data_IF_065256974176
#
_entry.id   IF_065256974176
#
_cell.length_a   1.000
_cell.length_b   1.000
_cell.length_c   1.000
_cell.angle_alpha   90.00
_cell.angle_beta   90.00
_cell.angle_gamma   90.00
#
_symmetry.space_group_name_H-M   'P 1'
#
loop_
_entity.id
_entity.type
_entity.pdbx_description
1 polymer ?
#
# COMPACT_ATOMS: atom_id res chain seq x y z
N UNK A 1 -2.24 -9.18 -29.71
CA UNK A 1 -2.67 -8.72 -29.12
C UNK A 1 -2.29 -9.49 -27.72
N UNK A 2 -1.64 -8.83 -26.76
CA UNK A 2 -1.61 -9.44 -25.55
C UNK A 2 -2.79 -8.90 -24.85
N UNK A 3 -3.20 -9.77 -24.10
CA UNK A 3 -4.75 -9.44 -23.26
C UNK A 3 -4.15 -8.35 -22.34
N UNK A 4 -5.02 -7.02 -21.95
CA UNK A 4 -4.32 -6.44 -20.96
C UNK A 4 -5.34 -6.94 -19.80
N UNK A 5 -4.48 -7.20 -18.37
CA UNK A 5 -5.19 -7.56 -17.75
C UNK A 5 -5.69 -7.15 -16.88
N UNK A 6 -6.93 -7.23 -16.71
CA UNK A 6 -8.36 -6.49 -16.09
C UNK A 6 -8.21 -6.41 -14.51
N UNK A 7 -8.29 -5.00 -14.70
CA UNK A 7 -8.14 -4.51 -13.00
C UNK A 7 -8.87 -5.43 -11.97
N UNK A 8 -9.93 -5.82 -12.07
CA UNK A 8 -10.84 -7.22 -11.29
C UNK A 8 -10.21 -8.22 -10.89
N UNK A 9 -9.67 -9.22 -12.11
CA UNK A 9 -8.92 -10.10 -12.30
C UNK A 9 -7.32 -9.66 -11.70
N UNK A 10 -6.62 -8.88 -12.09
CA UNK A 10 -5.69 -8.40 -10.94
C UNK A 10 -5.66 -9.09 -9.33
N UNK A 11 -6.84 -7.76 -9.26
CA UNK A 11 -7.35 -7.80 -7.58
C UNK A 11 -7.74 -9.05 -6.83
N UNK A 12 -8.30 -9.71 -7.47
CA UNK A 12 -8.63 -10.95 -7.49
C UNK A 12 -7.61 -12.23 -7.23
N UNK A 13 -6.76 -12.53 -8.31
CA UNK A 13 -5.40 -13.27 -8.53
C UNK A 13 -4.71 -12.90 -7.91
N UNK A 14 -4.40 -11.41 -7.28
CA UNK A 14 -2.54 -11.15 -7.00
C UNK A 14 -2.91 -10.44 -5.96
N UNK A 15 -3.96 -9.36 -5.41
CA UNK A 15 -3.91 -8.65 -4.42
C UNK A 15 -4.68 -9.17 -3.06
N UNK A 16 -5.58 -9.80 -3.19
CA UNK A 16 -6.45 -10.42 -2.38
C UNK A 16 -5.65 -12.00 -1.83
N UNK A 17 -5.40 -12.60 -2.83
CA UNK A 17 -3.92 -13.93 -2.06
C UNK A 17 -2.75 -13.45 -1.22
N UNK A 18 -2.26 -12.08 -1.82
CA UNK A 18 -1.32 -11.36 -1.14
C UNK A 18 -1.39 -10.50 0.29
N UNK A 19 -2.86 -10.37 0.33
CA UNK A 19 -3.21 -9.52 1.55
C UNK A 19 -3.27 -11.44 2.91
N UNK A 20 -4.12 -12.40 2.18
CA UNK A 20 -4.41 -13.35 2.90
C UNK A 20 -3.45 -14.26 3.24
N UNK A 21 -2.00 -14.37 2.63
CA UNK A 21 -1.21 -14.94 2.96
C UNK A 21 -0.04 -13.63 3.87
N UNK A 22 -0.43 -12.39 3.96
CA UNK A 22 -0.21 -11.67 4.91
C UNK A 22 -0.43 -12.04 6.27
N UNK A 23 -2.53 -12.15 5.80
CA UNK A 23 -2.75 -12.63 7.24
C UNK A 23 -2.65 -13.72 8.25
N UNK A 24 -2.25 -14.80 6.84
CA UNK A 24 -1.64 -15.90 8.11
C UNK A 24 -0.56 -15.39 9.28
N UNK A 25 0.58 -14.69 8.73
CA UNK A 25 1.49 -14.46 9.62
C UNK A 25 1.86 -12.83 9.26
N UNK A 26 1.26 -12.30 10.33
CA UNK A 26 0.86 -10.98 10.31
C UNK A 26 2.36 -10.25 10.58
N UNK A 27 3.23 -10.98 11.57
CA UNK A 27 4.45 -10.55 11.77
C UNK A 27 5.54 -10.87 10.79
N UNK A 28 5.68 -11.32 9.59
CA UNK A 28 6.36 -11.45 9.19
C UNK A 28 6.61 -10.28 7.94
N UNK A 29 7.51 -8.88 8.26
CA UNK A 29 7.56 -8.01 7.18
C UNK A 29 7.72 -8.37 5.77
N UNK A 30 8.61 -9.29 5.17
CA UNK A 30 8.52 -9.71 3.42
C UNK A 30 6.89 -10.16 3.35
N UNK A 31 6.14 -10.66 4.39
CA UNK A 31 5.07 -11.16 3.64
C UNK A 31 3.66 -9.13 3.83
N UNK A 32 4.18 -8.81 4.29
CA UNK A 32 3.75 -7.13 4.69
C UNK A 32 3.87 -6.53 3.31
N UNK A 33 5.29 -6.76 2.99
CA UNK A 33 6.17 -5.99 1.80
C UNK A 33 5.17 -6.57 0.47
N UNK A 34 5.01 -7.89 0.24
CA UNK A 34 4.38 -8.27 -0.48
C UNK A 34 3.08 -7.79 -0.97
N UNK A 35 1.97 -8.26 0.01
CA UNK A 35 0.56 -7.24 0.87
C UNK A 35 0.70 -5.83 -0.16
N UNK A 36 1.25 -5.08 0.61
CA UNK A 36 1.85 -3.38 -0.26
C UNK A 36 2.13 -3.24 -1.72
N UNK A 37 3.36 -4.06 -1.63
CA UNK A 37 3.71 -4.04 -3.58
C UNK A 37 2.23 -4.52 -4.29
N UNK A 38 1.48 -5.60 -3.81
CA UNK A 38 0.66 -6.23 -4.95
C UNK A 38 -0.56 -4.63 -4.69
N UNK A 39 -1.45 -3.83 -4.13
CA UNK A 39 -1.96 -3.27 -3.82
C UNK A 39 -1.68 -1.84 -4.84
N UNK A 40 -0.50 -1.47 -4.37
CA UNK A 40 0.54 -0.24 -5.16
C UNK A 40 0.40 -0.80 -6.85
N UNK A 41 0.77 -1.90 -7.36
CA UNK A 41 0.51 -2.50 -8.30
C UNK A 41 -0.71 -2.47 -9.08
N UNK A 42 -1.67 -2.54 -8.31
CA UNK A 42 -3.02 -2.52 -9.16
C UNK A 42 -3.34 -0.74 -9.59
N UNK A 43 -2.60 0.19 -8.93
CA UNK A 43 -2.81 1.06 -9.48
C UNK A 43 -2.36 1.23 -11.00
N UNK A 44 -0.76 0.38 -11.24
CA UNK A 44 -0.29 0.38 -12.71
C UNK A 44 -1.41 -0.19 -13.83
N UNK A 45 -2.29 -1.36 -12.92
CA UNK A 45 -3.06 -2.31 -13.97
C UNK A 45 -4.33 -1.00 -14.09
N UNK A 46 -4.47 -0.53 -13.72
CA UNK A 46 -5.84 0.58 -13.50
C UNK A 46 -5.72 1.61 -14.49
N UNK A 47 -4.18 1.97 -14.80
CA UNK A 47 -3.89 3.19 -15.31
C UNK A 47 -3.81 2.51 -16.97
N UNK A 48 -3.13 1.42 -16.84
CA UNK A 48 -2.95 0.53 -18.29
C UNK A 48 -4.28 0.70 -19.02
N UNK A 49 -5.04 0.04 -18.18
CA UNK A 49 -6.51 -0.15 -18.77
C UNK A 49 -7.54 0.82 -19.51
N UNK A 50 -7.66 2.04 -18.33
CA UNK A 50 -7.58 3.27 -18.72
C UNK A 50 -7.44 3.70 -20.11
N UNK A 51 -6.05 3.87 -20.37
CA UNK A 51 -5.67 3.88 -21.88
C UNK A 51 -5.76 3.05 -22.75
N UNK A 52 -6.39 2.29 -22.66
CA UNK A 52 -6.38 1.07 -23.54
C UNK A 52 -5.01 0.28 -23.91
N UNK A 53 -4.64 0.01 -22.54
CA UNK A 53 -3.11 -0.40 -22.73
C UNK A 53 -2.12 0.46 -23.59
N UNK A 54 -2.06 1.33 -23.81
CA UNK A 54 -0.97 2.12 -24.81
C UNK A 54 0.03 2.96 -23.61
N UNK A 55 -0.64 3.30 -22.22
CA UNK A 55 0.43 3.69 -21.39
C UNK A 55 2.20 2.64 -21.54
N UNK A 56 2.86 3.99 -21.75
CA UNK A 56 4.53 3.64 -21.38
C UNK A 56 4.64 3.33 -20.06
N UNK A 57 5.72 2.31 -20.25
CA UNK A 57 6.17 1.45 -19.03
C UNK A 57 6.68 3.01 -17.89
N UNK A 58 6.32 2.73 -16.73
CA UNK A 58 6.48 3.69 -15.89
C UNK A 58 5.67 5.08 -15.96
N UNK A 59 4.67 5.19 -16.87
CA UNK A 59 3.78 6.54 -16.97
C UNK A 59 2.92 6.67 -16.30
N UNK A 60 2.71 5.54 -15.07
CA UNK A 60 1.33 5.15 -14.25
C UNK A 60 1.64 6.53 -13.21
N UNK A 61 2.81 7.08 -12.64
CA UNK A 61 2.77 8.10 -12.05
C UNK A 61 1.86 8.86 -12.09
N UNK A 62 0.97 9.98 -13.45
CA UNK A 62 -0.04 11.01 -13.12
C UNK A 62 -0.85 10.13 -12.52
N UNK A 63 -1.60 9.38 -12.81
CA UNK A 63 -2.46 8.70 -12.42
C UNK A 63 -2.97 7.91 -10.60
N UNK A 64 -1.58 7.83 -10.42
CA UNK A 64 -1.15 7.18 -8.95
C UNK A 64 -0.87 8.91 -8.02
N UNK A 65 -0.68 9.53 -9.02
CA UNK A 65 -0.57 11.21 -8.28
C UNK A 65 -2.22 11.59 -7.61
N UNK A 66 -2.90 11.37 -8.80
CA UNK A 66 -4.01 12.64 -8.74
C UNK A 66 -5.09 11.50 -8.10
N UNK A 67 -4.63 9.66 -7.85
CA UNK A 67 -5.56 8.39 -7.28
C UNK A 67 -4.70 9.29 -5.85
N UNK A 68 -3.67 9.19 -5.23
CA UNK A 68 -3.10 9.46 -3.91
C UNK A 68 -3.54 10.92 -3.41
N UNK A 69 -4.68 11.89 -4.33
CA UNK A 69 -5.20 13.39 -3.77
C UNK A 69 -6.72 12.79 -3.59
N UNK A 70 -7.02 11.52 -4.32
CA UNK A 70 -8.35 11.44 -4.27
C UNK A 70 -8.51 10.24 -2.61
N UNK A 71 -7.77 9.97 -2.40
CA UNK A 71 -7.76 8.33 -1.73
C UNK A 71 -6.40 8.62 -0.98
N UNK A 72 -6.43 8.92 -0.05
CA UNK A 72 -5.09 8.97 0.63
C UNK A 72 -4.20 8.32 1.41
N UNK A 73 -4.96 7.07 1.48
CA UNK A 73 -4.53 5.70 1.68
C UNK A 73 -3.62 4.77 0.81
N UNK A 74 -3.96 5.48 -0.52
CA UNK A 74 -3.50 4.83 -1.77
C UNK A 74 -2.01 5.52 -1.19
N UNK A 75 -1.86 6.63 -1.64
CA UNK A 75 -0.76 7.42 -1.33
C UNK A 75 0.07 6.78 -0.37
N UNK A 76 -0.59 6.60 0.54
CA UNK A 76 0.62 5.73 2.04
C UNK A 76 1.35 4.64 1.23
N UNK A 77 0.68 3.71 0.69
CA UNK A 77 0.78 2.56 0.01
C UNK A 77 1.84 2.46 -0.63
N UNK A 78 1.45 3.52 -1.41
CA UNK A 78 2.42 4.07 -2.28
C UNK A 78 4.05 4.27 -2.18
N UNK A 79 3.88 5.22 -1.02
CA UNK A 79 5.03 5.71 -0.36
C UNK A 79 5.85 4.68 0.40
N UNK A 80 4.95 3.59 1.05
CA UNK A 80 5.44 2.53 1.78
C UNK A 80 5.95 1.77 0.96
N UNK A 81 5.13 1.12 -0.05
CA UNK A 81 6.14 0.69 -1.26
C UNK A 81 7.65 1.46 -1.85
N UNK A 82 7.44 2.50 -2.49
CA UNK A 82 8.52 2.86 -2.84
C UNK A 82 9.68 3.28 -2.17
N UNK A 83 9.72 3.68 -1.39
CA UNK A 83 10.51 3.93 0.36
C UNK A 83 11.38 2.65 0.33
N UNK A 84 10.57 1.34 0.77
CA UNK A 84 10.88 0.16 0.66
C UNK A 84 11.93 -0.58 -0.36
N UNK A 85 11.61 -0.09 -1.40
CA UNK A 85 12.01 -0.03 -2.79
C UNK A 85 13.71 0.84 -3.30
N UNK A 86 12.82 1.99 -2.92
CA UNK A 86 14.38 3.04 -3.43
C UNK A 86 15.01 3.84 -2.13
N UNK A 87 14.55 3.45 -0.91
CA UNK A 87 14.93 4.07 0.30
C UNK A 87 14.17 5.92 0.03
N UNK A 88 14.96 6.80 0.00
CA UNK A 88 14.44 7.89 0.55
C UNK A 88 13.57 8.64 -0.93
N UNK A 89 12.20 8.95 -0.57
CA UNK A 89 11.70 9.46 -1.40
C UNK A 89 11.94 11.12 -1.53
N UNK A 90 12.29 11.67 -2.51
CA UNK A 90 12.19 13.03 -2.71
C UNK A 90 11.41 13.68 -4.31
N UNK A 91 10.22 12.85 -4.28
CA UNK A 91 9.16 13.53 -4.68
C UNK A 91 8.21 13.97 -4.05
N UNK A 92 7.74 15.48 -4.61
CA UNK A 92 6.86 16.25 -3.72
C UNK A 92 5.45 16.13 -3.03
N UNK A 93 5.14 14.40 -4.37
CA UNK A 93 3.47 14.20 -3.35
C UNK A 93 3.90 12.81 -2.55
N UNK A 94 4.72 12.61 -2.12
CA UNK A 94 5.73 11.61 -1.06
C UNK A 94 4.63 12.51 0.46
N UNK A 95 4.18 11.50 1.12
CA UNK A 95 3.42 11.79 1.84
C UNK A 95 4.32 11.64 3.10
N UNK A 96 3.33 11.51 4.22
CA UNK A 96 4.18 10.94 5.64
C UNK A 96 5.03 9.71 5.70
N UNK A 97 5.70 8.68 4.82
CA UNK A 97 6.08 7.79 4.68
C UNK A 97 7.21 8.15 3.61
N UNK A 98 8.48 8.52 4.08
CA UNK A 98 9.29 9.10 2.87
C UNK A 98 10.85 8.55 3.25
N UNK A 99 11.32 7.81 4.70
CA UNK A 99 12.47 7.72 4.59
C UNK A 99 12.73 6.22 4.47
N UNK A 100 12.24 5.63 3.24
CA UNK A 100 12.66 3.69 3.36
C UNK A 100 12.32 3.21 4.76
N UNK A 101 11.49 3.84 5.48
CA UNK A 101 11.49 2.98 6.46
C UNK A 101 10.84 1.17 6.06
N UNK A 102 11.17 0.35 6.99
CA UNK A 102 10.95 -0.91 6.75
C UNK A 102 9.90 -1.55 7.42
N UNK A 103 9.01 -2.32 7.14
CA UNK A 103 8.25 -3.10 7.39
C UNK A 103 9.06 -4.00 9.26
N UNK A 104 8.25 -3.63 10.37
CA UNK A 104 9.49 -3.87 11.33
C UNK A 104 8.49 -4.65 12.74
N UNK A 105 8.68 -5.70 13.54
CA UNK A 105 7.85 -5.89 14.29
C UNK A 105 7.70 -5.40 15.63
N UNK A 106 6.71 -4.42 15.97
CA UNK A 106 6.38 -3.95 17.21
C UNK A 106 5.94 -5.00 18.51
N UNK A 107 6.81 -4.96 19.01
CA UNK A 107 6.32 -5.60 20.39
C UNK A 107 5.28 -4.38 21.42
N UNK A 108 4.58 -5.03 22.25
CA UNK A 108 3.80 -4.15 22.45
C UNK A 108 4.50 -4.03 24.16
N UNK A 109 5.48 -2.99 24.20
CA UNK A 109 5.91 -2.45 25.43
C UNK A 109 7.13 -2.05 24.76
N UNK A 110 7.44 -0.56 23.94
CA UNK A 110 8.48 -0.37 23.32
C UNK A 110 9.44 -0.83 22.41
N UNK A 111 9.34 -0.64 20.93
CA UNK A 111 10.64 -0.79 20.11
C UNK A 111 11.66 0.02 20.03
N UNK A 112 12.85 0.35 20.01
CA UNK A 112 13.98 0.70 19.58
C UNK A 112 13.61 0.58 18.09
N UNK A 113 14.25 1.79 18.03
CA UNK A 113 14.64 1.96 15.68
C UNK A 113 15.31 3.39 16.32
N UNK A 114 16.76 3.65 15.94
CA UNK A 114 17.57 4.69 15.26
C UNK A 114 17.70 6.12 16.39
N UNK A 115 16.85 6.37 16.75
CA UNK A 115 16.63 7.74 17.52
C UNK A 115 15.24 8.07 18.62
N UNK A 116 14.90 6.89 19.34
CA UNK A 116 13.93 7.21 20.03
C UNK A 116 12.67 6.26 20.87
N UNK A 117 13.04 6.00 21.66
CA UNK A 117 12.06 4.80 22.65
C UNK A 117 10.85 5.35 22.74
N UNK A 118 9.78 4.61 21.90
CA UNK A 118 8.55 5.26 21.27
C UNK A 118 7.77 3.68 22.28
N UNK A 119 6.55 4.35 23.02
CA UNK A 119 5.87 2.91 23.56
C UNK A 119 4.45 3.26 22.35
N UNK A 120 4.50 2.27 22.29
CA UNK A 120 3.34 1.93 20.59
C UNK A 120 2.40 1.80 21.60
N UNK A 121 0.94 1.95 21.10
CA UNK A 121 -0.47 1.50 21.82
C UNK A 121 -1.04 0.04 21.44
N UNK A 122 -0.11 -0.86 21.31
CA UNK A 122 -0.79 -2.06 20.77
C UNK A 122 -0.60 -3.01 21.99
N UNK A 123 -2.47 -2.82 22.24
CA UNK A 123 -2.22 -3.83 23.06
C UNK A 123 -2.51 -5.43 23.14
N UNK A 124 -0.88 -5.44 23.64
CA UNK A 124 -0.78 -7.12 23.50
C UNK A 124 -0.41 -7.81 22.51
N UNK A 125 -0.20 -7.43 21.88
CA UNK A 125 0.04 -8.08 20.10
C UNK A 125 1.07 -7.21 19.62
N UNK A 126 2.34 -8.28 19.28
CA UNK A 126 2.91 -7.90 18.12
C UNK A 126 2.26 -8.06 16.55
N UNK A 127 2.41 -6.72 16.48
CA UNK A 127 2.09 -6.43 14.92
C UNK A 127 2.99 -5.93 14.15
N UNK A 128 3.29 -5.87 12.88
CA UNK A 128 3.97 -5.62 11.59
C UNK A 128 3.96 -3.74 11.79
N UNK A 129 4.75 -3.15 11.83
CA UNK A 129 4.17 -1.33 11.84
C UNK A 129 5.42 -0.87 10.28
N UNK A 130 4.84 0.41 10.14
CA UNK A 130 5.84 1.89 9.37
C UNK A 130 5.64 2.53 10.09
N UNK A 131 7.02 3.36 9.81
CA UNK A 131 6.85 4.93 10.96
C UNK A 131 6.50 5.75 9.99
N UNK A 132 6.11 6.74 10.52
CA UNK A 132 5.59 7.78 10.10
C UNK A 132 7.34 8.80 9.87
N UNK A 133 7.17 9.82 8.89
CA UNK A 133 8.65 10.77 9.53
C UNK A 133 8.92 11.65 10.29
N UNK A 134 7.55 11.69 11.27
CA UNK A 134 7.29 12.25 12.40
C UNK A 134 7.88 11.18 13.51
N UNK A 135 8.04 9.56 13.10
CA UNK A 135 8.67 8.14 14.18
C UNK A 135 7.71 8.33 14.57
N UNK A 136 6.23 8.41 14.15
CA UNK A 136 4.68 7.30 14.83
C UNK A 136 4.78 6.36 14.11
N UNK A 137 4.53 5.12 14.93
CA UNK A 137 4.09 4.02 14.04
C UNK A 137 2.14 4.06 13.82
N UNK A 138 2.51 3.39 12.08
CA UNK A 138 1.34 2.89 11.63
C UNK A 138 1.20 1.38 11.36
N UNK A 139 0.42 1.07 11.90
CA UNK A 139 -0.15 -0.13 12.11
C UNK A 139 -0.27 -0.88 10.36
N UNK A 140 0.30 -1.57 10.10
CA UNK A 140 0.10 -2.25 8.53
C UNK A 140 -1.23 -3.02 8.14
N UNK A 141 -1.89 -3.76 9.15
CA UNK A 141 -3.19 -3.88 9.15
C UNK A 141 -3.92 -3.18 8.62
N UNK A 142 -3.95 -1.75 10.04
CA UNK A 142 -4.68 -0.95 9.06
C UNK A 142 -4.12 0.10 7.82
N UNK A 143 -3.37 0.37 7.93
CA UNK A 143 -2.93 0.77 6.64
C UNK A 143 -3.55 -0.45 5.40
N UNK A 144 -3.19 -1.78 5.27
CA UNK A 144 -3.52 -2.51 4.54
C UNK A 144 -5.29 -2.60 4.28
N UNK A 145 -6.27 -2.30 5.16
CA UNK A 145 -7.93 -1.83 5.32
C UNK A 145 -8.34 -1.25 4.42
N UNK A 146 -7.78 0.11 5.14
CA UNK A 146 -8.06 1.47 4.54
C UNK A 146 -7.60 2.25 3.16
N UNK A 147 -6.02 0.97 2.61
CA UNK A 147 -5.97 0.99 1.39
C UNK A 147 -7.60 -0.03 0.29
N UNK A 148 -7.68 -1.20 0.87
CA UNK A 148 -8.60 -1.53 0.27
C UNK A 148 -9.91 -1.49 0.28
N UNK A 149 -10.32 -0.67 1.16
CA UNK A 149 -11.17 -0.22 1.47
C UNK A 149 -11.71 1.34 0.46
N UNK A 150 -10.82 2.16 0.27
CA UNK A 150 -10.47 3.00 -0.93
C UNK A 150 -10.19 2.44 -2.27
N UNK A 151 -9.08 1.08 -2.28
CA UNK A 151 -9.87 0.47 -4.09
C UNK A 151 -11.33 0.27 -3.95
N UNK A 152 -12.33 -0.64 -3.28
CA UNK A 152 -13.19 -1.18 -3.25
C UNK A 152 -13.99 0.51 -3.79
N UNK A 153 -13.60 1.41 -3.19
CA UNK A 153 -14.78 2.71 -3.54
C UNK A 153 -14.41 3.28 -4.79
N UNK A 154 -13.12 3.36 -5.36
CA UNK A 154 -12.47 3.66 -6.39
C UNK A 154 -13.03 2.78 -7.82
N UNK A 155 -12.74 1.39 -7.47
CA UNK A 155 -13.17 0.60 -8.18
C UNK A 155 -14.62 0.57 -8.79
N UNK A 156 -15.18 0.66 -7.49
CA UNK A 156 -16.73 0.93 -7.92
C UNK A 156 -16.94 2.26 -8.89
N UNK A 157 -16.62 3.74 -8.40
CA UNK A 157 -16.26 4.65 -8.88
C UNK A 157 -15.80 4.77 -10.47
N UNK A 158 -15.18 3.45 -10.66
CA UNK A 158 -14.89 3.11 -12.28
C UNK A 158 -15.70 2.03 -12.70
N UNK A 159 -16.79 1.62 -12.41
CA UNK A 159 -17.23 0.66 -13.04
C UNK A 159 -16.88 -0.39 -13.33
N UNK A 160 -15.68 -1.03 -12.55
CA UNK A 160 -15.33 -2.22 -12.26
C UNK A 160 -16.03 -3.53 -11.56
N UNK A 161 -16.80 -2.94 -10.00
CA UNK A 161 -17.08 -3.20 -9.43
C UNK A 161 -18.15 -2.88 -9.41
N UNK A 162 -19.62 -4.05 -9.10
CA UNK A 162 -21.04 -3.78 -9.26
C UNK A 162 -21.67 -2.63 -8.16
N UNK A 163 -22.30 -1.68 -8.34
CA UNK A 163 -22.87 -0.48 -7.78
C UNK A 163 -23.22 -1.79 -5.96
N UNK A 164 -22.78 -1.20 -5.04
CA UNK A 164 -23.02 -1.44 -3.41
C UNK A 164 -24.08 -1.35 -3.16
N UNK A 165 -25.09 -2.76 -3.24
CA UNK A 165 -26.49 -2.66 -2.81
C UNK A 165 -26.70 -2.18 -1.47
#
# INVERSE_FOLDING_TARGET
MRAAVVPIAFRDEFVLPAIEFWREQPNQPVRAACAISQIDILAEVVAIDQSGGQLPRGGAGPFRDDLGQREPALARIRDAHDSHKHGHLSRRSATEISEGQRAYRSAGTAVFLGRGVHRSRFFGRTSTAILHDNGEPIDIGTLIREAMEAWDRELHRLGYLPPAE
#
